data_IF_187696501749
#
_entry.id   IF_187696501749
#
_cell.length_a   1.000
_cell.length_b   1.000
_cell.length_c   1.000
_cell.angle_alpha   90.00
_cell.angle_beta   90.00
_cell.angle_gamma   90.00
#
_symmetry.space_group_name_H-M   'P 1'
#
loop_
_entity.id
_entity.type
_entity.pdbx_description
1 polymer ?
#
# COMPACT_ATOMS: atom_id res chain seq x y z
N UNK A 1 5.56 -11.83 5.63
CA UNK A 1 4.28 -11.46 5.49
C UNK A 1 3.54 -9.55 4.93
N UNK A 2 4.77 -9.33 4.04
CA UNK A 2 3.87 -8.43 3.47
C UNK A 2 3.88 -8.03 1.66
N UNK A 3 4.13 -9.00 1.08
CA UNK A 3 4.26 -9.58 0.02
C UNK A 3 2.85 -9.98 -0.38
N UNK A 4 2.26 -11.01 0.63
CA UNK A 4 1.10 -11.76 0.67
C UNK A 4 -0.18 -9.80 0.37
N UNK A 5 -0.04 -8.93 1.13
CA UNK A 5 -0.89 -7.88 1.51
C UNK A 5 -0.65 -6.95 0.24
N UNK A 6 0.78 -6.85 -0.57
CA UNK A 6 0.92 -5.94 -1.77
C UNK A 6 -0.20 -6.68 -2.81
N UNK A 7 0.04 -8.33 -2.92
CA UNK A 7 -0.66 -8.78 -4.08
C UNK A 7 -2.22 -9.01 -3.68
N UNK A 8 -2.49 -9.13 -2.30
CA UNK A 8 -4.20 -8.76 -1.51
C UNK A 8 -4.76 -6.92 -2.95
N UNK A 9 -3.89 -6.24 -2.39
CA UNK A 9 -4.19 -5.11 -2.86
C UNK A 9 -3.94 -4.83 -4.37
N UNK A 10 -3.46 -5.29 -5.29
CA UNK A 10 -3.79 -5.37 -6.55
C UNK A 10 -4.59 -6.84 -6.73
N UNK A 11 -5.20 -7.41 -6.43
CA UNK A 11 -6.46 -8.26 -6.45
C UNK A 11 -7.40 -7.71 -6.01
N UNK A 12 -7.58 -7.14 -5.10
CA UNK A 12 -8.28 -5.82 -5.07
C UNK A 12 -8.90 -4.79 -6.06
N UNK A 13 -7.87 -4.16 -6.59
CA UNK A 13 -7.72 -3.19 -7.14
C UNK A 13 -8.27 -3.60 -8.68
N UNK A 14 -7.70 -4.83 -8.97
CA UNK A 14 -7.94 -5.40 -10.50
C UNK A 14 -9.58 -5.73 -10.28
N UNK A 15 -10.66 -4.92 -10.87
CA UNK A 15 -12.20 -4.69 -10.70
C UNK A 15 -12.48 -5.40 -11.94
N UNK A 16 -11.98 -5.78 -12.74
CA UNK A 16 -12.28 -6.41 -13.89
C UNK A 16 -11.17 -7.92 -14.12
N UNK A 17 -10.62 -8.23 -13.10
CA UNK A 17 -10.10 -9.39 -13.18
C UNK A 17 -9.01 -9.90 -14.16
N UNK A 18 -8.93 -9.31 -15.04
CA UNK A 18 -7.92 -9.50 -16.54
C UNK A 18 -6.72 -10.06 -16.16
N UNK A 19 -5.91 -9.35 -14.79
CA UNK A 19 -4.94 -9.63 -14.90
C UNK A 19 -4.26 -10.56 -13.61
N UNK A 20 -5.93 -11.04 -12.74
CA UNK A 20 -5.35 -11.33 -11.27
C UNK A 20 -6.35 -12.98 -11.54
N UNK A 21 -7.08 -13.15 -12.83
CA UNK A 21 -8.00 -14.21 -12.98
C UNK A 21 -6.94 -15.58 -12.83
N UNK A 22 -7.63 -16.71 -11.85
CA UNK A 22 -6.39 -17.88 -11.63
C UNK A 22 -6.85 -18.26 -12.70
N UNK A 23 -7.18 -18.30 -14.02
CA UNK A 23 -7.55 -18.90 -15.31
C UNK A 23 -6.59 -18.21 -16.42
N UNK A 24 -5.58 -18.17 -16.57
CA UNK A 24 -5.04 -17.51 -18.18
C UNK A 24 -3.18 -16.87 -17.44
N UNK A 25 -2.64 -16.90 -18.44
CA UNK A 25 -1.57 -15.72 -18.02
C UNK A 25 -1.72 -14.54 -17.39
N UNK A 26 -1.42 -14.65 -16.12
CA UNK A 26 -2.04 -13.42 -15.37
C UNK A 26 -0.84 -13.05 -14.57
N UNK A 27 -0.85 -12.19 -13.82
CA UNK A 27 0.72 -11.51 -12.81
C UNK A 27 1.27 -12.83 -12.38
N UNK A 28 0.16 -13.75 -11.76
CA UNK A 28 0.88 -14.67 -10.84
C UNK A 28 1.69 -15.52 -11.49
N UNK A 29 1.35 -15.72 -12.74
CA UNK A 29 2.49 -16.61 -13.61
C UNK A 29 4.07 -16.03 -13.75
N UNK A 30 3.85 -15.12 -13.63
CA UNK A 30 5.45 -13.77 -13.91
C UNK A 30 5.60 -13.86 -12.55
N UNK A 31 5.17 -13.98 -11.21
CA UNK A 31 5.32 -14.05 -10.25
C UNK A 31 6.27 -15.50 -9.60
N UNK A 32 5.74 -16.78 -10.44
CA UNK A 32 6.70 -17.79 -10.20
C UNK A 32 7.46 -17.90 -10.71
N UNK A 33 8.21 -17.16 -12.59
CA UNK A 33 8.96 -17.45 -12.72
C UNK A 33 10.23 -17.32 -12.21
N UNK A 34 11.58 -18.46 -12.45
CA UNK A 34 12.75 -18.42 -11.56
C UNK A 34 13.61 -17.06 -12.15
N UNK A 35 14.48 -15.99 -11.53
CA UNK A 35 15.23 -16.40 -10.34
C UNK A 35 13.97 -16.10 -8.96
N UNK A 36 14.12 -16.73 -8.02
CA UNK A 36 13.59 -16.27 -6.60
C UNK A 36 13.55 -15.04 -6.51
N UNK A 37 12.55 -13.58 -6.09
CA UNK A 37 11.95 -12.95 -5.64
C UNK A 37 12.98 -13.20 -4.12
N UNK A 38 14.30 -11.86 -3.71
CA UNK A 38 14.44 -11.75 -2.77
C UNK A 38 14.34 -10.68 -2.00
N UNK A 39 13.77 -9.38 -2.45
CA UNK A 39 13.86 -8.02 -2.11
C UNK A 39 12.05 -7.72 -2.42
N UNK A 40 12.13 -6.39 -1.88
CA UNK A 40 10.34 -6.04 -2.12
C UNK A 40 10.93 -5.05 -4.09
N UNK A 41 12.08 -4.61 -4.11
CA UNK A 41 12.70 -4.22 -5.34
C UNK A 41 12.50 -4.98 -6.58
N UNK A 42 12.54 -6.36 -6.15
CA UNK A 42 12.48 -7.37 -7.07
C UNK A 42 11.10 -7.78 -6.99
N UNK A 43 10.18 -7.55 -6.25
CA UNK A 43 8.62 -7.53 -6.28
C UNK A 43 8.31 -6.38 -7.39
N UNK A 44 8.76 -5.28 -6.79
CA UNK A 44 8.45 -3.99 -8.11
C UNK A 44 8.85 -4.21 -9.45
N UNK A 45 9.57 -4.39 -9.42
CA UNK A 45 10.07 -4.67 -10.71
C UNK A 45 9.37 -5.64 -11.50
N UNK A 46 8.95 -7.12 -10.92
CA UNK A 46 8.53 -7.75 -11.99
C UNK A 46 6.93 -7.42 -12.04
N UNK A 47 6.61 -6.95 -10.80
CA UNK A 47 4.81 -6.04 -11.20
C UNK A 47 4.75 -5.15 -12.29
N UNK A 48 5.67 -4.12 -12.44
CA UNK A 48 5.82 -3.46 -13.16
C UNK A 48 6.23 -3.77 -14.51
N UNK A 49 6.95 -4.53 -14.84
CA UNK A 49 7.02 -5.29 -16.03
C UNK A 49 6.19 -6.19 -16.22
N UNK A 50 5.52 -6.55 -15.36
CA UNK A 50 4.29 -7.51 -16.00
C UNK A 50 3.84 -6.17 -17.03
N UNK A 51 2.66 -5.32 -15.71
CA UNK A 51 2.01 -3.97 -16.64
C UNK A 51 2.44 -3.22 -17.81
N UNK A 52 3.52 -3.38 -17.83
CA UNK A 52 4.50 -2.06 -19.12
C UNK A 52 4.70 -3.50 -20.07
N UNK A 53 4.99 -4.87 -20.02
CA UNK A 53 4.45 -6.00 -20.87
C UNK A 53 3.09 -5.50 -21.78
N UNK A 54 2.28 -5.42 -21.09
CA UNK A 54 0.97 -5.52 -21.10
C UNK A 54 0.27 -4.79 -22.03
N UNK A 55 0.71 -3.16 -21.72
CA UNK A 55 0.58 -1.99 -22.00
C UNK A 55 1.66 -1.62 -23.44
N UNK A 56 2.56 -2.57 -23.87
CA UNK A 56 3.77 -3.13 -25.18
C UNK A 56 2.70 -3.68 -25.84
N UNK A 57 2.02 -4.91 -25.64
CA UNK A 57 1.30 -5.73 -26.31
C UNK A 57 -0.31 -5.10 -26.69
N UNK A 58 -0.56 -4.79 -25.86
CA UNK A 58 -2.08 -4.26 -25.79
C UNK A 58 -2.54 -3.36 -26.97
N UNK A 59 -3.30 -3.28 -27.96
CA UNK A 59 -3.60 -2.18 -28.28
C UNK A 59 -4.14 -0.67 -27.51
N UNK A 60 -4.17 0.47 -27.99
CA UNK A 60 -4.04 1.53 -26.97
C UNK A 60 -5.38 1.85 -26.82
N UNK A 61 -6.68 1.60 -27.62
CA UNK A 61 -8.28 1.61 -27.46
C UNK A 61 -8.73 0.35 -27.21
N UNK A 62 -8.00 -0.28 -26.46
CA UNK A 62 -8.34 -1.73 -25.40
C UNK A 62 -8.75 -0.78 -24.27
N UNK A 63 -9.19 -2.26 -23.87
CA UNK A 63 -9.83 -2.62 -22.15
C UNK A 63 -8.56 -2.98 -21.25
N UNK A 64 -7.81 -3.50 -22.09
CA UNK A 64 -6.57 -3.77 -21.39
C UNK A 64 -5.53 -2.90 -21.26
N UNK A 65 -5.23 -2.50 -22.42
CA UNK A 65 -4.50 -0.85 -22.10
C UNK A 65 -4.65 -0.42 -21.17
N UNK A 66 -5.83 0.18 -21.26
CA UNK A 66 -6.50 1.52 -20.03
C UNK A 66 -6.70 0.73 -18.79
N UNK A 67 -6.65 -0.22 -18.33
CA UNK A 67 -6.74 -1.23 -17.18
C UNK A 67 -4.91 -1.59 -16.61
N UNK A 68 -4.78 -1.55 -18.05
CA UNK A 68 -2.85 -2.14 -17.24
C UNK A 68 -2.36 -0.61 -17.32
N UNK A 69 -2.58 0.38 -17.42
CA UNK A 69 -1.68 1.65 -17.70
C UNK A 69 -2.39 2.26 -15.49
N UNK A 70 -3.70 2.15 -15.76
CA UNK A 70 -4.45 2.29 -14.17
C UNK A 70 -3.76 1.89 -13.37
N UNK A 71 -3.46 0.10 -13.43
CA UNK A 71 -2.58 -0.87 -12.73
C UNK A 71 -1.52 -0.80 -12.01
N UNK A 72 -0.53 -0.14 -13.67
CA UNK A 72 0.78 0.46 -13.52
C UNK A 72 1.23 1.29 -12.44
N UNK A 73 -0.10 2.39 -12.86
CA UNK A 73 0.27 3.63 -11.68
C UNK A 73 -0.23 3.45 -10.39
N UNK A 74 -1.52 2.40 -9.95
CA UNK A 74 -1.63 2.07 -8.60
C UNK A 74 -0.61 1.56 -7.96
N UNK A 75 0.11 0.46 -8.68
CA UNK A 75 1.44 -0.68 -7.88
C UNK A 75 2.69 1.47 -7.55
N UNK A 76 2.89 1.66 -8.53
CA UNK A 76 3.73 2.99 -8.09
C UNK A 76 3.62 3.57 -7.22
N UNK A 77 2.07 3.81 -6.98
CA UNK A 77 1.93 4.11 -5.89
C UNK A 77 1.98 3.69 -4.32
N UNK A 78 1.81 2.33 -4.54
CA UNK A 78 1.60 1.47 -3.56
C UNK A 78 3.33 1.41 -2.78
N UNK A 79 4.13 1.21 -3.92
CA UNK A 79 5.94 1.18 -3.39
C UNK A 79 6.35 2.50 -3.45
N UNK A 80 5.75 3.65 -3.30
CA UNK A 80 6.22 5.16 -2.81
C UNK A 80 5.72 4.76 -1.63
N UNK A 81 4.52 4.87 -1.45
CA UNK A 81 4.18 5.00 0.19
C UNK A 81 5.26 3.61 0.93
N UNK A 82 5.05 2.22 0.73
CA UNK A 82 5.88 1.84 1.14
C UNK A 82 7.28 1.80 1.69
N UNK A 83 8.00 2.61 0.92
CA UNK A 83 9.04 3.51 1.07
C UNK A 83 8.72 4.60 1.71
N UNK A 84 8.25 5.37 1.87
CA UNK A 84 8.36 6.87 2.45
C UNK A 84 7.54 6.26 4.18
N UNK A 85 6.87 5.25 3.98
CA UNK A 85 6.73 4.58 5.59
C UNK A 85 8.17 4.01 6.17
N UNK A 86 8.37 3.26 5.65
CA UNK A 86 9.92 2.35 5.60
C UNK A 86 10.82 3.59 6.33
N UNK A 87 10.77 4.75 5.45
CA UNK A 87 11.79 5.87 5.69
C UNK A 87 11.54 6.86 7.12
N UNK A 88 10.21 6.78 6.66
CA UNK A 88 9.70 7.49 8.26
C UNK A 88 9.43 6.67 9.49
N UNK A 89 9.56 5.23 9.85
CA UNK A 89 9.42 4.15 10.56
C UNK A 89 11.33 4.50 11.40
N UNK A 90 12.74 4.67 10.24
CA UNK A 90 13.50 4.76 10.61
C UNK A 90 13.95 6.00 11.08
N UNK A 91 13.30 7.04 11.01
CA UNK A 91 13.75 8.66 11.44
C UNK A 91 12.39 8.61 12.68
N UNK A 92 11.66 7.61 12.76
CA UNK A 92 10.71 7.22 13.89
C UNK A 92 12.02 6.50 15.14
N UNK A 93 12.79 5.69 14.59
CA UNK A 93 13.55 4.81 15.33
C UNK A 93 14.63 5.08 16.05
N UNK A 94 14.70 6.83 15.64
CA UNK A 94 16.21 8.03 16.23
C UNK A 94 15.01 8.33 17.28
N UNK A 95 13.93 8.62 17.56
CA UNK A 95 12.86 9.36 18.96
C UNK A 95 11.99 7.95 19.65
N UNK A 96 12.26 8.88 20.87
CA UNK A 96 11.49 7.76 21.73
C UNK A 96 10.00 7.49 21.14
N UNK A 97 9.69 6.23 21.90
CA UNK A 97 8.13 5.56 21.40
C UNK A 97 6.89 6.56 22.31
N UNK A 98 7.88 7.19 23.25
CA UNK A 98 7.04 7.72 24.12
C UNK A 98 5.86 8.73 23.40
N UNK A 99 6.58 9.88 23.21
CA UNK A 99 6.12 11.08 22.18
C UNK A 99 5.22 10.61 21.28
N UNK A 100 5.25 9.47 20.62
CA UNK A 100 4.97 9.07 19.19
C UNK A 100 3.18 8.12 19.78
N UNK A 101 3.12 7.72 20.52
CA UNK A 101 2.02 7.89 20.77
C UNK A 101 1.05 8.28 21.59
N UNK A 102 1.40 9.79 22.12
CA UNK A 102 0.83 11.02 22.59
C UNK A 102 0.49 11.65 21.25
N UNK A 103 1.19 11.88 19.82
CA UNK A 103 1.18 12.53 19.30
C UNK A 103 0.10 11.94 18.07
N UNK A 104 0.29 10.53 18.19
CA UNK A 104 -0.69 9.19 17.15
C UNK A 104 -2.14 9.58 17.76
N UNK A 105 -2.36 9.48 19.08
CA UNK A 105 -3.42 9.63 19.73
C UNK A 105 -4.26 11.05 19.69
N UNK A 106 -2.99 12.16 19.91
CA UNK A 106 -3.69 13.65 19.62
C UNK A 106 -4.23 14.06 18.04
N UNK A 107 -3.06 13.61 17.19
CA UNK A 107 -3.86 13.64 16.05
C UNK A 107 -5.18 12.93 15.18
N UNK A 108 -5.29 11.87 15.63
CA UNK A 108 -6.48 10.99 15.75
C UNK A 108 -7.79 11.03 16.37
N UNK A 109 -7.53 12.05 17.96
CA UNK A 109 -8.59 12.93 18.20
C UNK A 109 -8.87 14.04 17.91
N UNK A 110 -7.76 15.01 17.52
CA UNK A 110 -8.00 16.12 16.35
C UNK A 110 -8.70 15.63 15.19
N UNK A 111 -8.64 15.04 14.74
CA UNK A 111 -9.50 14.00 13.11
C UNK A 111 -11.21 14.33 13.82
N UNK A 112 -10.98 13.39 14.82
CA UNK A 112 -12.45 13.10 15.41
C UNK A 112 -13.33 13.72 16.04
N UNK A 113 -12.74 15.35 16.59
CA UNK A 113 -13.74 16.09 17.70
C UNK A 113 -13.19 17.29 16.86
N UNK A 114 -13.84 17.98 15.88
CA UNK A 114 -14.27 19.50 15.63
C UNK A 114 -15.84 19.58 16.99
N UNK A 115 -14.96 20.35 18.04
CA UNK A 115 -16.13 20.45 19.20
C UNK A 115 -16.22 20.71 20.47
N UNK A 116 -15.68 19.81 20.92
CA UNK A 116 -15.55 19.08 22.29
C UNK A 116 -14.76 20.11 22.96
N UNK A 117 -14.86 20.65 23.89
CA UNK A 117 -14.01 21.28 25.16
C UNK A 117 -12.82 20.59 25.83
N UNK A 118 -11.72 20.70 25.66
CA UNK A 118 -10.49 19.98 25.79
C UNK A 118 -10.65 19.55 27.32
N UNK A 119 -10.81 20.94 28.12
CA UNK A 119 -10.71 20.34 29.84
C UNK A 119 -12.10 18.99 29.97
N UNK A 120 -12.65 18.92 29.37
CA UNK A 120 -13.69 17.08 29.63
C UNK A 120 -13.09 16.09 29.02
N UNK A 121 -12.11 16.51 28.11
CA UNK A 121 -11.48 15.22 27.55
C UNK A 121 -10.04 15.00 28.29
N UNK A 122 -9.60 15.54 28.66
CA UNK A 122 -8.34 15.44 29.76
C UNK A 122 -8.50 14.66 30.66
N UNK A 123 -9.66 15.19 32.19
CA UNK A 123 -10.58 14.34 32.68
C UNK A 123 -11.18 12.50 32.63
N UNK A 124 -11.37 12.80 31.15
CA UNK A 124 -12.15 11.51 31.10
C UNK A 124 -10.72 10.18 30.76
N UNK A 125 -9.71 11.18 29.92
CA UNK A 125 -7.91 10.23 30.04
C UNK A 125 -7.18 9.96 31.31
N UNK A 126 -7.75 11.18 32.09
CA UNK A 126 -7.13 10.44 33.34
C UNK A 126 -8.22 9.33 34.01
N UNK A 127 -9.41 9.24 33.84
CA UNK A 127 -10.46 8.07 34.19
C UNK A 127 -9.89 6.91 34.00
N UNK A 128 -9.63 6.73 32.41
CA UNK A 128 -9.27 5.35 31.97
C UNK A 128 -7.57 4.70 32.18
N UNK A 129 -6.65 5.63 32.87
CA UNK A 129 -5.16 5.50 33.12
C UNK A 129 -5.43 5.47 34.66
N UNK A 130 -6.09 5.53 35.13
CA UNK A 130 -6.39 5.14 37.02
C UNK A 130 -6.98 4.12 37.05
#
# INVERSE_FOLDING_TARGET
MMLYRVMDLIVREDTFKLFTSRTGAGIFERLEEAPRMETMEDLEERIKGYFKEVLRVSPTDSLYFNEGFRMLNFVEKIFKELRELNESAMERSIRSPMDDVIRLYSESLNKFVEGMDIPVLQEHVKFIIS
#
